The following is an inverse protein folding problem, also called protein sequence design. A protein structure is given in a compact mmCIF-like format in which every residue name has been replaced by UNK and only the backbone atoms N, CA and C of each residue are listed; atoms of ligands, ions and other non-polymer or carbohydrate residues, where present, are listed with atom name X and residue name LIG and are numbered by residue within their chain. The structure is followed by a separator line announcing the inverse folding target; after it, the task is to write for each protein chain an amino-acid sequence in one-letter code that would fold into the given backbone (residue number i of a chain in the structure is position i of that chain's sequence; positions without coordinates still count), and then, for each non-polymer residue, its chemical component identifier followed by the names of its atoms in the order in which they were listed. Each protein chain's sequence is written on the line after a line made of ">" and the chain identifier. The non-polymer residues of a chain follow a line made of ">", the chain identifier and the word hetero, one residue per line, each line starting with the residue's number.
data_IF_022323657940
#
_entry.id   IF_022323657940
#
_cell.length_a   1.000
_cell.length_b   1.000
_cell.length_c   1.000
_cell.angle_alpha   90.00
_cell.angle_beta   90.00
_cell.angle_gamma   90.00
#
_symmetry.space_group_name_H-M   'P 1'
#
loop_
_entity.id
_entity.type
_entity.pdbx_description
1 polymer ?
#
# COMPACT_ATOMS: atom_id res chain seq x y z
N UNK A 1 -12.18 25.33 -13.91
CA UNK A 1 -14.00 25.21 -13.44
C UNK A 1 -14.24 26.67 -13.72
N UNK A 2 -15.42 27.08 -14.42
CA UNK A 2 -15.70 28.07 -15.04
C UNK A 2 -14.99 29.61 -13.97
N UNK A 3 -14.52 29.41 -12.36
CA UNK A 3 -14.00 29.88 -11.91
C UNK A 3 -12.71 30.39 -11.71
N UNK A 4 -11.83 29.79 -13.06
CA UNK A 4 -10.75 29.40 -13.37
C UNK A 4 -9.61 28.60 -12.76
N UNK A 5 -10.15 27.73 -12.00
CA UNK A 5 -9.68 26.79 -10.88
C UNK A 5 -9.13 25.25 -12.09
N UNK A 6 -8.06 24.80 -11.70
CA UNK A 6 -7.06 24.11 -12.36
C UNK A 6 -7.66 22.85 -12.08
N UNK A 7 -7.73 21.99 -12.68
CA UNK A 7 -7.68 20.23 -12.77
C UNK A 7 -6.84 19.48 -13.28
N UNK A 8 -5.94 19.12 -12.28
CA UNK A 8 -5.10 17.42 -12.92
C UNK A 8 -5.79 16.94 -12.42
N UNK A 9 -6.12 15.81 -13.94
CA UNK A 9 -6.69 14.22 -13.69
C UNK A 9 -5.54 13.31 -14.12
N UNK A 10 -5.37 12.58 -13.30
CA UNK A 10 -4.31 11.44 -13.28
C UNK A 10 -5.26 10.49 -13.09
N UNK A 11 -4.68 9.00 -14.55
CA UNK A 11 -5.25 7.89 -14.08
C UNK A 11 -4.14 6.69 -13.97
N UNK A 12 -4.26 5.69 -13.02
CA UNK A 12 -3.16 4.81 -12.88
C UNK A 12 -4.04 3.48 -12.93
N UNK A 13 -3.55 2.62 -13.13
CA UNK A 13 -3.55 1.40 -13.48
C UNK A 13 -2.47 0.91 -12.30
N UNK A 14 -1.46 0.67 -12.50
CA UNK A 14 -0.11 0.62 -11.37
C UNK A 14 -0.19 1.48 -10.45
N UNK A 15 0.19 0.38 -8.95
CA UNK A 15 0.61 1.33 -8.26
C UNK A 15 2.23 2.40 -8.82
N UNK A 16 3.04 2.97 -9.17
CA UNK A 16 4.67 2.86 -9.01
C UNK A 16 4.95 3.26 -7.18
N UNK A 17 6.29 2.74 -7.00
CA UNK A 17 7.01 3.95 -5.89
C UNK A 17 6.78 5.11 -5.68
N UNK A 18 6.76 5.58 -4.57
CA UNK A 18 6.56 7.55 -4.47
C UNK A 18 5.10 8.18 -5.48
N UNK A 19 4.11 7.14 -5.60
CA UNK A 19 2.59 7.54 -6.53
C UNK A 19 2.54 8.81 -6.18
N UNK A 20 2.05 8.88 -4.34
CA UNK A 20 1.67 9.81 -3.54
C UNK A 20 2.85 12.01 -3.67
N UNK A 21 3.70 11.56 -3.54
CA UNK A 21 4.79 12.38 -3.71
C UNK A 21 5.00 12.85 -4.98
N UNK A 22 4.40 12.15 -5.77
CA UNK A 22 4.41 12.30 -7.63
C UNK A 22 3.24 13.31 -7.78
N UNK A 23 2.11 12.85 -7.28
CA UNK A 23 0.99 12.92 -7.32
C UNK A 23 1.28 15.09 -6.98
N UNK A 24 1.77 14.93 -5.38
CA UNK A 24 2.31 16.19 -4.87
C UNK A 24 2.70 17.36 -5.89
N UNK A 25 3.74 16.82 -6.25
CA UNK A 25 4.72 17.03 -6.95
C UNK A 25 4.51 17.95 -8.65
N UNK A 26 3.08 17.22 -9.20
CA UNK A 26 2.78 17.90 -10.47
C UNK A 26 1.75 18.60 -10.05
N UNK A 27 1.14 18.24 -8.51
CA UNK A 27 -0.12 19.66 -8.17
C UNK A 27 0.95 20.74 -8.31
N UNK A 28 1.89 20.64 -7.11
CA UNK A 28 2.67 21.64 -6.76
C UNK A 28 3.55 22.68 -7.72
N UNK A 29 3.72 22.08 -8.32
CA UNK A 29 4.50 22.44 -9.98
C UNK A 29 3.28 23.50 -11.04
N UNK A 30 2.41 22.45 -10.99
CA UNK A 30 1.44 23.21 -11.80
C UNK A 30 0.50 24.45 -10.88
N UNK A 31 0.64 24.80 -10.12
CA UNK A 31 0.61 25.89 -9.21
C UNK A 31 1.46 26.52 -9.50
N UNK A 32 2.77 26.39 -9.18
CA UNK A 32 3.90 27.54 -9.43
C UNK A 32 4.15 27.81 -10.68
N UNK A 33 3.83 27.22 -12.11
CA UNK A 33 4.26 27.52 -13.22
C UNK A 33 2.47 28.68 -13.80
N UNK A 34 1.81 29.04 -12.69
CA UNK A 34 0.73 30.00 -12.66
C UNK A 34 1.34 30.78 -13.50
N UNK A 35 2.73 31.62 -12.48
CA UNK A 35 3.11 32.58 -12.28
C UNK A 35 4.32 32.97 -13.31
N UNK A 36 4.33 33.93 -14.24
CA UNK A 36 5.50 34.33 -14.43
C UNK A 36 6.80 35.60 -13.94
N UNK A 37 8.11 35.66 -13.93
CA UNK A 37 8.73 35.94 -13.26
C UNK A 37 8.34 38.01 -13.56
N UNK A 38 7.91 38.17 -12.23
CA UNK A 38 7.45 39.81 -11.72
C UNK A 38 6.13 39.37 -11.64
N UNK A 39 5.19 38.68 -11.90
CA UNK A 39 3.82 38.60 -11.44
C UNK A 39 3.48 38.41 -10.49
N UNK A 40 2.46 39.52 -9.65
CA UNK A 40 1.99 39.23 -8.05
C UNK A 40 1.13 37.47 -7.74
N UNK A 41 1.34 37.18 -6.87
CA UNK A 41 0.49 36.30 -6.03
C UNK A 41 -1.00 36.46 -6.47
N UNK A 42 -1.34 37.10 -6.42
CA UNK A 42 -3.07 37.54 -6.26
C UNK A 42 -3.73 36.79 -7.43
N UNK A 43 -2.54 36.46 -8.68
CA UNK A 43 -3.22 35.41 -9.67
C UNK A 43 -3.32 34.36 -9.92
N UNK A 44 -2.73 33.59 -8.95
CA UNK A 44 -2.56 32.05 -8.22
C UNK A 44 -4.54 31.70 -8.61
N UNK A 45 -4.59 30.85 -9.29
CA UNK A 45 -5.80 29.99 -9.00
C UNK A 45 -5.83 28.82 -8.65
N UNK A 46 -6.82 28.62 -7.84
CA UNK A 46 -6.54 26.80 -7.32
C UNK A 46 -6.23 25.68 -8.14
N UNK A 47 -5.76 24.66 -7.68
CA UNK A 47 -5.44 23.36 -8.59
C UNK A 47 -6.12 22.51 -7.60
N UNK A 48 -6.99 21.27 -8.54
CA UNK A 48 -7.21 20.49 -7.66
C UNK A 48 -6.47 19.38 -8.38
N UNK A 49 -6.04 18.45 -7.82
CA UNK A 49 -5.04 17.08 -8.14
C UNK A 49 -6.09 15.88 -7.97
N UNK A 50 -7.26 15.77 -8.92
CA UNK A 50 -8.01 14.74 -9.30
C UNK A 50 -7.31 13.12 -9.38
N UNK A 51 -6.79 12.17 -8.88
CA UNK A 51 -6.31 11.06 -9.12
C UNK A 51 -6.94 9.56 -8.47
N UNK A 52 -7.10 8.79 -10.00
CA UNK A 52 -7.72 7.97 -10.32
C UNK A 52 -6.79 6.92 -10.00
N UNK A 53 -7.41 5.71 -9.56
CA UNK A 53 -6.24 4.51 -9.29
C UNK A 53 -7.17 3.16 -9.76
N UNK A 54 -6.61 2.15 -9.95
CA UNK A 54 -6.99 0.49 -10.09
C UNK A 54 -6.37 -0.12 -9.01
N UNK A 55 -5.85 0.44 -8.22
CA UNK A 55 -4.89 -0.06 -6.98
C UNK A 55 -5.45 0.34 -5.51
N UNK A 56 -5.46 0.06 -4.21
CA UNK A 56 -5.53 0.27 -3.10
C UNK A 56 -4.00 1.42 -3.02
N UNK A 57 -4.73 2.55 -2.35
CA UNK A 57 -3.27 3.40 -2.20
C UNK A 57 -3.42 3.94 -0.63
N UNK A 58 -4.68 3.72 -0.40
CA UNK A 58 -4.42 4.08 1.43
C UNK A 58 -5.26 3.00 2.32
N UNK A 59 -4.26 2.03 2.00
CA UNK A 59 -5.33 0.65 3.01
C UNK A 59 -5.92 0.98 4.32
N UNK A 60 -5.46 2.10 5.13
CA UNK A 60 -6.15 2.25 6.45
C UNK A 60 -7.26 2.83 6.29
N UNK A 61 -7.84 3.01 4.98
CA UNK A 61 -9.33 3.71 4.45
C UNK A 61 -9.92 3.13 3.97
N UNK A 62 -11.11 2.63 4.01
CA UNK A 62 -12.03 1.70 3.83
C UNK A 62 -12.88 2.62 2.34
N UNK A 63 -12.93 4.28 2.17
CA UNK A 63 -13.79 4.77 1.36
C UNK A 63 -12.78 4.47 0.21
N UNK A 64 -13.95 5.14 -1.18
CA UNK A 64 -13.58 4.76 -2.20
C UNK A 64 -12.72 6.43 -2.87
N UNK A 65 -13.57 7.07 -2.11
CA UNK A 65 -13.20 8.47 -2.62
C UNK A 65 -12.84 9.36 -1.31
N UNK A 66 -11.66 10.21 -1.23
CA UNK A 66 -11.06 10.83 -0.63
C UNK A 66 -10.44 12.05 -1.02
N UNK A 67 -10.84 13.30 0.35
CA UNK A 67 -10.42 14.64 -0.04
C UNK A 67 -9.31 14.85 1.10
N UNK A 68 -8.27 15.51 0.51
CA UNK A 68 -7.16 16.28 1.19
C UNK A 68 -7.15 17.78 0.85
N UNK A 69 -6.78 18.86 1.64
CA UNK A 69 -6.29 19.63 1.89
C UNK A 69 -5.33 19.91 3.09
N UNK A 70 -4.65 21.55 3.28
CA UNK A 70 -3.36 21.87 4.22
C UNK A 70 -4.95 22.44 5.39
N UNK A 71 -4.09 21.77 6.37
CA UNK A 71 -5.19 22.34 7.36
C UNK A 71 -4.16 22.79 9.12
N UNK A 72 -4.16 23.49 9.83
CA UNK A 72 -3.49 23.93 10.94
C UNK A 72 -3.71 22.47 11.79
N UNK A 73 -2.43 22.24 12.52
CA UNK A 73 -2.29 20.96 13.72
C UNK A 73 -2.98 20.82 14.75
N UNK A 74 -3.02 21.93 15.32
CA UNK A 74 -4.14 22.24 16.67
C UNK A 74 -5.36 22.16 16.62
N UNK A 75 -5.65 22.74 16.02
CA UNK A 75 -7.21 22.89 16.02
C UNK A 75 -8.19 22.26 14.26
N UNK A 76 -7.37 21.84 13.22
CA UNK A 76 -7.91 21.42 12.08
C UNK A 76 -8.31 22.42 10.79
N UNK A 77 -8.22 23.82 11.16
CA UNK A 77 -8.40 24.99 10.36
C UNK A 77 -7.64 25.19 9.16
N UNK A 78 -8.81 24.65 8.48
CA UNK A 78 -8.60 25.30 6.26
C UNK A 78 -7.20 26.46 6.66
N UNK A 79 -5.72 26.13 6.29
CA UNK A 79 -5.09 27.26 5.71
C UNK A 79 -5.83 27.87 4.17
N UNK A 80 -5.92 27.43 3.58
CA UNK A 80 -6.78 27.98 2.58
C UNK A 80 -7.22 26.61 1.51
N UNK A 81 -7.59 27.03 0.17
CA UNK A 81 -8.46 26.05 -0.57
C UNK A 81 -7.61 26.32 -1.99
N UNK A 82 -6.65 26.65 -2.20
CA UNK A 82 -5.59 26.78 -3.42
C UNK A 82 -5.23 25.29 -3.47
N UNK A 83 -5.29 24.40 -2.86
CA UNK A 83 -4.10 22.98 -3.43
C UNK A 83 -5.70 22.08 -2.54
N UNK A 84 -5.70 21.40 -3.52
CA UNK A 84 -6.79 20.27 -3.11
C UNK A 84 -6.09 18.70 -3.70
N UNK A 85 -6.31 17.49 -3.11
CA UNK A 85 -6.02 16.51 -3.85
C UNK A 85 -7.05 15.30 -3.52
N UNK A 86 -7.99 15.17 -4.66
CA UNK A 86 -8.53 14.41 -4.67
C UNK A 86 -8.35 12.87 -4.82
N UNK A 87 -9.23 11.59 -4.34
CA UNK A 87 -8.28 9.96 -5.05
C UNK A 87 -9.45 9.99 -5.44
N UNK A 88 -9.90 8.92 -6.01
CA UNK A 88 -10.76 7.36 -6.45
C UNK A 88 -10.04 6.17 -6.72
N UNK A 89 -9.86 5.68 -5.84
CA UNK A 89 -9.91 4.35 -5.54
C UNK A 89 -11.01 3.41 -5.91
N UNK A 90 -10.76 2.84 -7.34
CA UNK A 90 -12.15 1.99 -8.15
C UNK A 90 -11.55 0.34 -6.93
N UNK A 91 -10.52 -0.03 -6.75
CA UNK A 91 -11.08 -1.15 -6.18
C UNK A 91 -11.81 -1.19 -4.97
N UNK A 92 -11.88 -0.42 -3.89
CA UNK A 92 -13.19 0.40 -2.93
C UNK A 92 -14.27 0.27 -3.59
N UNK A 93 -14.42 0.61 -4.55
CA UNK A 93 -16.26 1.38 -4.97
C UNK A 93 -16.88 -0.17 -5.65
N UNK A 94 -17.83 -0.54 -4.18
CA UNK A 94 -18.35 -1.47 -4.27
C UNK A 94 -20.00 -1.48 -4.54
N UNK A 95 -20.06 -0.65 -5.19
CA UNK A 95 -21.98 -0.25 -5.64
C UNK A 95 -22.62 -1.02 -6.47
N UNK A 96 -23.61 -1.76 -6.92
CA UNK A 96 -23.90 -1.96 -7.90
C UNK A 96 -24.83 -0.80 -9.00
N UNK A 97 -24.87 -1.43 -10.09
CA UNK A 97 -25.83 -0.70 -10.95
C UNK A 97 -27.03 0.01 -10.37
N UNK A 98 -27.56 -0.80 -9.51
CA UNK A 98 -28.88 -0.53 -8.61
C UNK A 98 -28.82 0.91 -8.07
N UNK A 99 -27.99 1.03 -7.13
CA UNK A 99 -27.57 1.20 -6.19
C UNK A 99 -26.77 3.00 -5.98
N UNK A 100 -26.69 3.43 -7.75
CA UNK A 100 -25.90 4.44 -8.32
C UNK A 100 -26.73 5.51 -7.81
N UNK A 101 -26.63 6.48 -7.47
CA UNK A 101 -27.17 7.50 -6.48
C UNK A 101 -26.88 8.79 -7.14
N UNK A 102 -25.63 8.82 -7.31
CA UNK A 102 -24.72 9.86 -7.55
C UNK A 102 -24.09 10.03 -9.23
N UNK A 103 -23.35 11.02 -9.72
CA UNK A 103 -22.86 11.82 -10.76
C UNK A 103 -21.29 10.78 -10.67
N UNK A 104 -20.94 10.82 -9.27
CA UNK A 104 -19.62 10.11 -8.66
C UNK A 104 -19.21 8.78 -9.15
N UNK A 105 -20.93 8.43 -8.49
CA UNK A 105 -21.00 6.71 -8.23
C UNK A 105 -21.34 6.41 -10.01
N UNK A 106 -22.15 7.30 -10.70
CA UNK A 106 -22.15 6.68 -12.51
C UNK A 106 -20.60 6.72 -12.85
N UNK A 107 -19.81 7.54 -12.80
CA UNK A 107 -18.40 7.55 -13.39
C UNK A 107 -17.44 6.37 -12.74
N UNK A 108 -17.76 6.37 -11.43
CA UNK A 108 -16.95 5.52 -11.07
C UNK A 108 -17.16 4.30 -11.47
N UNK A 109 -18.39 3.52 -11.71
CA UNK A 109 -19.14 2.69 -12.02
C UNK A 109 -18.85 1.93 -13.81
N UNK A 110 -18.67 3.33 -14.08
CA UNK A 110 -18.36 3.15 -15.48
C UNK A 110 -16.83 2.70 -15.67
N UNK A 111 -15.88 3.80 -14.98
CA UNK A 111 -14.57 3.73 -14.75
C UNK A 111 -13.86 2.09 -14.64
N UNK A 112 -14.58 1.70 -13.45
CA UNK A 112 -14.56 0.60 -12.87
C UNK A 112 -14.88 -1.00 -13.95
N UNK A 113 -15.92 -0.60 -14.73
CA UNK A 113 -16.84 -1.61 -15.35
C UNK A 113 -16.41 -1.44 -17.08
N UNK A 114 -15.51 -0.12 -17.41
CA UNK A 114 -15.89 0.25 -19.15
C UNK A 114 -15.61 -0.64 -19.60
N UNK A 115 -14.43 -2.00 -19.54
CA UNK A 115 -13.87 -2.80 -20.23
C UNK A 115 -14.53 -4.10 -20.31
N UNK A 116 -15.89 -4.02 -19.42
CA UNK A 116 -16.75 -5.23 -19.10
C UNK A 116 -17.89 -5.08 -20.29
N UNK A 117 -18.50 -3.80 -20.41
CA UNK A 117 -19.52 -3.15 -20.55
C UNK A 117 -20.04 -3.45 -22.29
N UNK A 118 -20.63 -4.65 -22.34
CA UNK A 118 -21.18 -5.10 -23.68
C UNK A 118 -22.15 -3.70 -24.24
N UNK A 119 -23.02 -3.41 -23.68
CA UNK A 119 -24.07 -2.18 -23.59
C UNK A 119 -24.17 -1.33 -22.25
N UNK A 120 -24.59 -0.17 -22.38
CA UNK A 120 -24.75 0.40 -22.09
C UNK A 120 -26.05 1.04 -21.33
N UNK A 121 -25.50 0.69 -19.49
CA UNK A 121 -27.01 0.17 -18.79
C UNK A 121 -27.85 1.87 -18.34
N UNK A 122 -29.24 1.21 -18.65
CA UNK A 122 -29.78 2.88 -18.31
C UNK A 122 -29.65 4.04 -17.82
N UNK A 123 -29.59 4.10 -16.26
CA UNK A 123 -28.75 4.63 -15.63
C UNK A 123 -27.78 5.83 -16.22
N UNK A 124 -26.73 5.13 -17.14
CA UNK A 124 -25.59 5.46 -17.45
C UNK A 124 -26.28 6.67 -18.93
N UNK A 125 -27.27 6.13 -19.42
CA UNK A 125 -27.97 6.54 -20.46
C UNK A 125 -28.60 8.42 -19.86
N UNK A 126 -29.01 8.74 -18.84
CA UNK A 126 -29.22 9.93 -18.40
C UNK A 126 -28.32 11.04 -18.29
N UNK A 127 -26.69 11.03 -18.66
CA UNK A 127 -25.78 11.99 -18.55
C UNK A 127 -25.32 12.12 -20.22
N UNK A 128 -25.52 13.17 -21.04
CA UNK A 128 -25.04 13.22 -22.28
C UNK A 128 -23.42 13.27 -22.40
N UNK A 129 -22.86 13.40 -21.41
CA UNK A 129 -20.99 13.41 -21.46
C UNK A 129 -20.92 11.58 -21.19
N UNK A 130 -21.79 10.93 -20.53
CA UNK A 130 -21.62 9.54 -19.73
C UNK A 130 -21.70 8.33 -21.71
N UNK A 131 -22.79 9.10 -22.32
CA UNK A 131 -23.22 8.81 -23.67
C UNK A 131 -21.95 8.80 -24.50
N UNK A 132 -21.46 9.81 -24.77
CA UNK A 132 -20.35 10.09 -25.66
C UNK A 132 -19.11 9.70 -24.92
N UNK A 133 -18.86 9.27 -23.71
CA UNK A 133 -17.54 8.59 -22.91
C UNK A 133 -17.86 6.99 -23.80
N UNK A 134 -18.92 6.33 -23.15
CA UNK A 134 -18.98 5.29 -23.90
C UNK A 134 -18.93 4.94 -25.03
N UNK A 135 -19.07 5.35 -26.11
CA UNK A 135 -19.44 5.17 -27.37
C UNK A 135 -17.63 5.60 -27.68
N UNK A 136 -16.92 6.36 -27.37
CA UNK A 136 -15.67 6.40 -27.22
C UNK A 136 -15.06 5.06 -26.50
N UNK A 137 -15.17 5.12 -25.70
CA UNK A 137 -14.61 3.27 -25.05
C UNK A 137 -14.63 2.30 -26.11
N UNK A 138 -16.33 2.19 -26.33
CA UNK A 138 -16.24 1.07 -27.53
C UNK A 138 -16.09 0.95 -28.46
N UNK A 139 -15.86 2.33 -29.35
CA UNK A 139 -14.64 2.68 -30.50
C UNK A 139 -13.55 2.39 -30.33
N UNK A 140 -12.40 2.57 -29.09
CA UNK A 140 -11.52 1.99 -28.78
C UNK A 140 -11.87 0.67 -28.16
N UNK A 141 -12.46 0.10 -27.63
CA UNK A 141 -12.71 -1.33 -27.43
C UNK A 141 -12.42 -2.31 -28.70
N UNK A 142 -12.74 -1.92 -30.07
CA UNK A 142 -12.65 -2.32 -30.86
C UNK A 142 -11.09 -2.47 -31.69
N UNK A 143 -10.10 -1.55 -30.66
CA UNK A 143 -8.56 -1.48 -31.54
C UNK A 143 -7.64 -1.88 -30.37
N UNK A 144 -8.42 -2.47 -29.42
CA UNK A 144 -7.47 -2.72 -28.04
C UNK A 144 -6.61 -3.17 -28.42
N UNK A 145 -5.73 -4.08 -29.18
CA UNK A 145 -5.19 -4.65 -29.37
C UNK A 145 -3.72 -3.80 -29.57
N UNK A 146 -3.70 -2.51 -30.55
CA UNK A 146 -2.89 -1.22 -30.58
C UNK A 146 -2.90 -0.23 -29.55
N UNK A 147 -3.72 -0.18 -28.87
CA UNK A 147 -3.78 0.58 -27.04
C UNK A 147 -2.77 -0.04 -26.29
N UNK A 148 -3.29 -1.50 -26.36
CA UNK A 148 -2.69 -2.32 -25.36
C UNK A 148 -1.05 -2.52 -25.65
N UNK A 149 -0.48 -2.40 -26.93
CA UNK A 149 0.88 -2.37 -27.11
C UNK A 149 1.59 -0.98 -26.60
N UNK A 150 0.91 0.22 -27.00
CA UNK A 150 1.17 1.13 -27.01
C UNK A 150 1.19 1.56 -25.15
N UNK A 151 0.78 1.03 -24.24
CA UNK A 151 0.79 1.17 -22.99
C UNK A 151 2.10 -0.21 -22.28
N UNK A 152 2.19 -1.14 -22.81
CA UNK A 152 3.19 -2.34 -22.76
C UNK A 152 4.08 -1.29 -23.00
N UNK A 153 4.88 -0.41 -24.17
CA UNK A 153 4.98 0.29 -24.65
C UNK A 153 5.68 1.98 -23.44
N UNK A 154 4.81 2.32 -23.01
CA UNK A 154 5.16 3.39 -22.07
C UNK A 154 5.57 2.67 -20.92
N UNK A 155 5.03 1.52 -20.26
CA UNK A 155 5.31 0.64 -18.98
C UNK A 155 6.68 0.37 -18.98
N UNK A 156 7.48 0.16 -20.31
CA UNK A 156 8.70 -0.37 -20.38
C UNK A 156 9.54 0.63 -20.14
N UNK A 157 8.97 2.31 -20.22
CA UNK A 157 10.41 3.75 -20.67
C UNK A 157 10.05 4.13 -19.02
N UNK A 158 8.96 4.03 -18.77
CA UNK A 158 8.77 5.28 -17.44
C UNK A 158 8.59 4.55 -15.91
N UNK A 159 8.94 3.10 -16.37
CA UNK A 159 8.59 2.13 -14.30
C UNK A 159 9.16 1.10 -14.15
N UNK A 160 10.01 0.31 -15.05
CA UNK A 160 11.14 -0.85 -15.14
C UNK A 160 12.13 -0.74 -13.76
N UNK A 161 12.12 0.53 -13.15
CA UNK A 161 13.04 0.76 -12.14
C UNK A 161 12.06 0.59 -10.51
N UNK A 162 11.14 0.92 -10.94
CA UNK A 162 10.36 1.08 -9.70
C UNK A 162 9.03 -0.21 -9.23
N UNK A 163 8.87 -1.12 -10.43
CA UNK A 163 8.14 -2.04 -10.35
C UNK A 163 9.43 -3.18 -9.43
N UNK A 164 10.69 -3.05 -10.27
CA UNK A 164 11.51 -4.30 -9.83
C UNK A 164 11.76 -3.66 -8.45
N UNK A 165 12.13 -1.97 -7.82
CA UNK A 165 12.47 -1.97 -6.50
C UNK A 165 11.38 -2.18 -5.43
N UNK A 166 10.09 -1.94 -6.22
CA UNK A 166 8.93 -2.77 -5.45
C UNK A 166 8.63 -4.27 -4.82
N UNK A 167 9.29 -5.13 -5.65
CA UNK A 167 9.44 -6.58 -5.45
C UNK A 167 10.83 -7.02 -4.40
N UNK A 168 11.62 -5.83 -5.09
CA UNK A 168 13.10 -5.96 -4.04
C UNK A 168 12.64 -5.28 -2.51
N UNK A 169 11.44 -4.38 -2.37
CA UNK A 169 11.44 -3.86 -0.89
C UNK A 169 10.38 -4.65 -0.17
N UNK A 170 9.42 -5.41 -0.84
CA UNK A 170 8.56 -6.14 -0.47
C UNK A 170 9.33 -7.32 0.11
N UNK A 171 10.21 -8.20 -0.89
CA UNK A 171 10.94 -9.64 -0.46
C UNK A 171 11.53 -9.31 0.45
N UNK A 172 12.13 -8.09 0.85
CA UNK A 172 13.32 -7.49 2.07
C UNK A 172 12.39 -7.39 3.00
N UNK A 173 11.44 -7.02 3.42
CA UNK A 173 10.38 -6.83 4.47
C UNK A 173 9.95 -7.77 4.89
N UNK A 174 9.30 -9.50 4.11
CA UNK A 174 9.00 -10.73 4.05
C UNK A 174 10.01 -10.97 5.25
N UNK A 175 11.34 -10.90 4.22
CA UNK A 175 12.46 -12.12 5.07
C UNK A 175 13.12 -11.22 6.57
N UNK A 176 13.00 -9.83 6.90
CA UNK A 176 13.05 -9.39 7.80
C UNK A 176 11.31 -10.06 8.55
N UNK A 177 10.74 -10.31 8.20
CA UNK A 177 9.76 -10.10 9.35
C UNK A 177 9.82 -11.95 9.71
N UNK A 178 10.34 -12.84 8.80
CA UNK A 178 10.47 -14.69 8.92
C UNK A 178 11.35 -14.22 9.67
N UNK A 179 12.38 -13.86 9.39
CA UNK A 179 14.16 -14.29 10.34
C UNK A 179 13.88 -13.71 11.72
N UNK A 180 13.02 -12.60 12.04
CA UNK A 180 12.67 -11.98 12.78
C UNK A 180 11.59 -13.31 14.06
N UNK A 181 10.87 -13.67 13.54
CA UNK A 181 10.28 -15.19 13.34
C UNK A 181 11.06 -15.95 14.09
N UNK A 182 11.75 -16.31 13.30
CA UNK A 182 12.45 -17.95 13.29
C UNK A 182 13.52 -17.54 14.54
N UNK A 183 14.18 -15.99 14.86
CA UNK A 183 15.34 -15.74 15.20
C UNK A 183 15.11 -16.02 17.30
N UNK A 184 13.64 -15.42 17.37
CA UNK A 184 12.80 -15.21 18.27
C UNK A 184 12.66 -16.89 18.90
N UNK A 185 11.89 -17.82 18.07
CA UNK A 185 11.30 -19.18 18.50
C UNK A 185 12.91 -19.92 18.72
N UNK A 186 14.00 -19.51 17.76
CA UNK A 186 14.82 -20.59 18.10
C UNK A 186 15.88 -19.99 19.16
N UNK A 187 15.71 -18.54 19.50
CA UNK A 187 16.58 -18.35 21.06
C UNK A 187 15.90 -18.93 22.24
N UNK A 188 14.12 -18.71 21.92
CA UNK A 188 13.53 -19.19 23.02
C UNK A 188 13.88 -20.78 23.48
N UNK A 189 13.97 -21.51 22.35
CA UNK A 189 14.42 -22.82 22.59
C UNK A 189 15.59 -23.40 23.21
N UNK A 190 16.80 -22.27 22.70
CA UNK A 190 17.99 -22.53 23.54
C UNK A 190 18.04 -22.22 24.70
N UNK A 191 17.38 -20.90 25.20
CA UNK A 191 17.15 -20.47 26.52
C UNK A 191 16.49 -21.72 27.31
N UNK A 192 15.36 -22.49 27.10
CA UNK A 192 14.71 -23.41 27.94
C UNK A 192 15.78 -24.39 27.89
N UNK A 193 16.73 -25.28 26.79
CA UNK A 193 17.67 -25.76 26.78
C UNK A 193 18.76 -25.33 27.93
N UNK A 194 19.23 -24.40 28.04
CA UNK A 194 20.51 -23.40 28.74
C UNK A 194 19.56 -23.37 29.92
N UNK A 195 18.39 -23.17 30.30
CA UNK A 195 17.92 -23.30 31.98
C UNK A 195 17.72 -24.83 32.57
N UNK A 196 17.89 -25.43 31.53
CA UNK A 196 17.40 -26.87 32.09
C UNK A 196 18.43 -27.68 32.14
N UNK A 197 19.84 -26.84 31.70
CA UNK A 197 21.29 -27.78 31.87
C UNK A 197 21.47 -26.62 33.37
N UNK A 198 21.56 -25.72 33.36
CA UNK A 198 22.19 -25.26 34.80
C UNK A 198 20.85 -25.60 36.13
N UNK A 199 19.85 -25.90 35.73
CA UNK A 199 18.95 -26.46 36.99
C UNK A 199 19.67 -27.26 37.29
N UNK A 200 19.46 -28.75 36.11
CA UNK A 200 20.55 -29.78 36.36
C UNK A 200 22.05 -29.68 37.11
N UNK A 201 23.07 -28.89 36.37
CA UNK A 201 24.27 -28.85 36.94
C UNK A 201 24.09 -28.22 39.10
N UNK A 202 22.98 -27.41 39.32
CA UNK A 202 22.37 -27.22 40.71
C UNK A 202 22.27 -28.17 41.20
N UNK A 203 21.74 -29.28 40.87
CA UNK A 203 21.14 -30.51 41.15
C UNK A 203 22.33 -31.71 41.61
N UNK A 204 23.36 -31.71 40.11
CA UNK A 204 24.49 -32.36 41.00
C UNK A 204 24.96 -32.72 42.30
N UNK A 205 25.34 -34.07 42.72
CA UNK A 205 25.63 -34.35 43.49
C UNK A 205 24.92 -34.05 45.42
N UNK A 206 23.50 -33.61 44.93
CA UNK A 206 22.34 -33.79 45.87
C UNK A 206 21.33 -34.65 45.46
N UNK A 207 21.14 -34.92 44.33
CA UNK A 207 20.42 -35.99 43.88
C UNK A 207 20.58 -36.96 43.12
N UNK A 208 20.40 -38.03 43.05
CA UNK A 208 20.46 -38.99 41.77
C UNK A 208 19.95 -38.98 40.18
N UNK A 209 21.34 -39.04 39.68
CA UNK A 209 20.95 -38.75 38.31
C UNK A 209 20.19 -38.48 37.56
N UNK A 210 19.15 -40.29 37.85
CA UNK A 210 17.57 -40.63 37.70
C UNK A 210 16.89 -39.74 37.87
N UNK A 211 16.83 -39.00 38.74
CA UNK A 211 15.88 -38.07 39.89
C UNK A 211 16.13 -36.71 38.93
N UNK A 212 17.46 -36.10 38.43
CA UNK A 212 17.79 -34.69 37.74
C UNK A 212 17.09 -35.21 36.64
N UNK A 213 17.28 -36.24 35.88
CA UNK A 213 16.39 -36.27 34.41
C UNK A 213 15.35 -36.26 34.40
N UNK A 214 14.54 -36.53 34.89
CA UNK A 214 13.18 -36.61 35.35
C UNK A 214 12.45 -35.06 35.82
N UNK A 215 13.52 -34.41 36.75
CA UNK A 215 13.04 -33.32 37.34
C UNK A 215 13.11 -31.76 36.24
N UNK A 216 14.45 -32.07 35.22
CA UNK A 216 14.72 -31.27 34.27
C UNK A 216 14.37 -31.63 32.79
N UNK A 217 13.56 -32.63 32.47
CA UNK A 217 13.24 -33.33 31.05
C UNK A 217 14.58 -33.57 30.49
N UNK A 218 15.61 -33.38 30.94
CA UNK A 218 17.01 -34.33 30.15
C UNK A 218 17.14 -35.77 30.41
N UNK A 219 17.52 -36.20 29.13
CA UNK A 219 18.08 -37.69 28.97
C UNK A 219 19.16 -38.37 30.44
N UNK A 220 19.19 -39.25 30.55
CA UNK A 220 20.17 -39.43 31.65
C UNK A 220 21.73 -39.55 30.94
N UNK A 221 21.71 -39.61 30.14
CA UNK A 221 23.02 -39.24 29.26
C UNK A 221 23.25 -38.07 29.35
N UNK A 222 22.20 -37.00 29.26
CA UNK A 222 22.86 -35.89 28.94
C UNK A 222 23.30 -35.32 30.84
N UNK A 223 22.63 -35.80 31.50
CA UNK A 223 22.65 -35.14 32.83
C UNK A 223 24.49 -36.08 33.50
N UNK A 224 24.40 -37.20 33.05
CA UNK A 224 25.91 -37.65 33.40
C UNK A 224 26.89 -37.23 32.75
N UNK A 225 26.86 -36.97 31.10
CA UNK A 225 27.89 -35.70 30.62
C UNK A 225 28.25 -34.33 31.55
N UNK A 226 27.13 -33.84 31.77
CA UNK A 226 26.84 -32.45 32.08
C UNK A 226 28.16 -32.99 34.10
N UNK A 227 27.53 -33.86 34.38
CA UNK A 227 28.83 -34.58 35.86
C UNK A 227 30.30 -34.75 35.89
N UNK A 228 30.06 -35.41 34.61
CA UNK A 228 31.71 -35.68 33.85
C UNK A 228 32.09 -34.36 33.68
N UNK A 229 31.63 -33.30 32.84
CA UNK A 229 32.09 -32.57 32.79
C UNK A 229 32.52 -31.40 33.58
N UNK A 230 31.71 -31.25 34.64
CA UNK A 230 31.59 -30.43 35.79
C UNK A 230 33.01 -30.63 36.90
N UNK A 231 32.97 -32.22 36.70
CA UNK A 231 34.49 -32.99 37.67
C UNK A 231 35.29 -32.45 37.17
N UNK A 232 35.56 -32.47 35.76
CA UNK A 232 36.41 -32.12 35.07
C UNK A 232 37.20 -30.40 34.76
N UNK A 233 36.25 -29.71 35.10
CA UNK A 233 36.47 -28.39 35.43
C UNK A 233 37.08 -27.87 36.38
N UNK A 234 36.73 -28.85 38.33
CA UNK A 234 36.93 -28.52 39.09
C UNK A 234 38.17 -29.04 39.63
N UNK A 235 39.04 -29.53 39.00
CA UNK A 235 40.79 -30.33 38.80
C UNK A 235 41.30 -28.78 38.63
#
# INVERSE_FOLDING_TARGET
>A
LADGTMVLIEMQVLNPLDFNKRVLYNVAKAYSLQLQRGQGYSRLRPVIGLTITDFVLFPERDRFLSHYQLLDREDGLPYGDDIELVFVELPKFAKSLGDLETLTDLWTFFLQQAGDLEEIPPPLDSSPNLDHAFHIAETVNLSMEEFDLLEKQAFKVEDGRNVVRRAILEGLQQGREEGREEGREEGREAGIQESRREIARSLLGLLPAAVIAERTGLTLAEVETLAAADAAAGT
#
